data_IF_774214583288
#
_entry.id   IF_774214583288
#
_cell.length_a   1.000
_cell.length_b   1.000
_cell.length_c   1.000
_cell.angle_alpha   90.00
_cell.angle_beta   90.00
_cell.angle_gamma   90.00
#
_symmetry.space_group_name_H-M   'P 1'
#
loop_
_entity.id
_entity.type
_entity.pdbx_description
1 polymer ?
#
# COMPACT_ATOMS: atom_id res chain seq x y z
N UNK A 1 0.01 4.48 -13.66
CA UNK A 1 1.09 3.65 -14.37
C UNK A 1 1.28 3.15 -12.68
N UNK A 2 0.98 1.23 -13.06
CA UNK A 2 1.47 0.51 -12.47
C UNK A 2 2.36 -0.47 -12.97
N UNK A 3 3.57 0.00 -13.01
CA UNK A 3 5.50 -1.25 -13.34
C UNK A 3 5.17 -2.46 -12.41
N UNK A 4 5.95 -3.37 -12.82
CA UNK A 4 6.64 -4.06 -12.30
C UNK A 4 7.54 -3.91 -10.36
N UNK A 5 8.12 -2.64 -10.26
CA UNK A 5 8.68 -1.98 -9.72
C UNK A 5 7.93 -1.79 -8.16
N UNK A 6 8.19 -2.20 -7.17
CA UNK A 6 7.93 -2.20 -5.59
C UNK A 6 7.46 -0.41 -5.21
N UNK A 7 7.92 0.62 -5.90
CA UNK A 7 7.72 2.21 -5.79
C UNK A 7 6.93 2.01 -6.61
N UNK A 8 5.77 1.29 -7.77
CA UNK A 8 4.84 1.81 -8.25
C UNK A 8 3.27 1.30 -7.74
N UNK A 9 3.79 0.27 -6.71
CA UNK A 9 2.63 -0.30 -6.07
C UNK A 9 2.04 0.25 -4.79
N UNK A 10 3.01 1.33 -3.92
CA UNK A 10 3.00 2.14 -2.58
C UNK A 10 1.29 2.86 -2.70
N UNK A 11 1.50 3.64 -3.55
CA UNK A 11 0.48 4.50 -4.09
C UNK A 11 -1.35 3.30 -3.87
N UNK A 12 -0.73 2.83 -4.86
CA UNK A 12 -2.41 1.74 -4.76
C UNK A 12 -2.12 0.88 -3.58
N UNK A 13 -1.44 0.78 -2.64
CA UNK A 13 -1.91 0.27 -1.68
C UNK A 13 -2.49 0.47 -0.33
N UNK A 14 -2.01 1.71 -0.54
CA UNK A 14 -2.34 3.28 0.09
C UNK A 14 -3.34 3.41 -0.14
N UNK A 15 -4.50 3.33 -0.99
CA UNK A 15 -5.43 4.10 -1.91
C UNK A 15 -6.24 2.81 -1.48
N UNK A 16 -6.55 1.99 -1.61
CA UNK A 16 -6.78 0.49 -0.80
C UNK A 16 -7.09 0.70 0.72
N UNK A 17 -5.90 1.07 1.12
CA UNK A 17 -6.15 0.65 2.97
C UNK A 17 -7.03 2.09 3.31
N UNK A 18 -6.80 3.16 2.90
CA UNK A 18 -7.80 4.30 3.08
C UNK A 18 -9.03 4.31 2.64
N UNK A 19 -9.14 2.88 1.44
CA UNK A 19 -11.15 2.95 1.41
C UNK A 19 -11.46 4.01 -0.42
N UNK A 20 -10.21 4.19 -0.60
CA UNK A 20 -10.32 5.40 -1.58
C UNK A 20 -10.78 4.44 -2.79
N UNK A 21 -11.74 4.58 -3.71
CA UNK A 21 -12.05 3.77 -4.93
C UNK A 21 -10.84 3.82 -5.72
N UNK A 22 -11.15 2.92 -6.62
CA UNK A 22 -10.10 1.65 -7.22
C UNK A 22 -10.31 2.70 -9.23
N UNK A 23 -10.99 3.85 -9.11
CA UNK A 23 -10.71 4.86 -10.02
C UNK A 23 -9.41 5.51 -9.93
N UNK A 24 -9.19 5.58 -8.35
CA UNK A 24 -8.04 6.59 -8.00
C UNK A 24 -6.78 6.15 -8.94
N UNK A 25 -6.87 4.34 -9.11
CA UNK A 25 -5.50 3.75 -9.19
C UNK A 25 -5.75 3.46 -10.62
N UNK A 26 -4.68 4.00 -10.98
CA UNK A 26 -4.74 4.38 -12.79
C UNK A 26 -3.51 3.23 -12.96
N UNK A 27 -3.81 2.03 -13.66
CA UNK A 27 -2.83 0.69 -14.40
C UNK A 27 -2.08 1.37 -15.82
N UNK A 28 -2.95 1.99 -16.64
CA UNK A 28 -2.64 2.50 -17.82
C UNK A 28 -2.73 4.51 -17.66
N UNK A 29 -2.24 4.84 -18.79
CA UNK A 29 -1.58 6.51 -18.91
C UNK A 29 -3.03 6.76 -19.08
N UNK A 30 -4.16 6.24 -19.88
CA UNK A 30 -5.26 6.91 -20.54
C UNK A 30 -6.34 6.35 -19.04
N UNK A 31 -6.24 5.70 -18.57
CA UNK A 31 -6.77 5.65 -17.43
C UNK A 31 -6.35 6.53 -16.23
N UNK A 32 -5.44 6.94 -16.47
CA UNK A 32 -4.75 8.00 -15.21
C UNK A 32 -5.19 9.60 -15.80
N UNK A 33 -4.83 9.76 -16.65
CA UNK A 33 -5.85 11.11 -17.92
C UNK A 33 -7.36 11.35 -16.93
N UNK A 34 -7.86 9.91 -17.72
CA UNK A 34 -9.50 10.03 -17.17
C UNK A 34 -9.67 10.22 -15.63
N UNK A 35 -8.66 9.72 -14.44
CA UNK A 35 -8.88 10.22 -13.53
C UNK A 35 -8.70 11.80 -12.93
N UNK A 36 -7.78 11.74 -13.27
CA UNK A 36 -7.13 13.37 -13.33
C UNK A 36 -8.12 14.16 -13.89
N UNK A 37 -8.48 14.37 -14.72
CA UNK A 37 -9.60 15.07 -15.61
C UNK A 37 -11.07 15.12 -14.66
N UNK A 38 -11.33 13.72 -14.16
CA UNK A 38 -12.91 14.00 -13.77
C UNK A 38 -12.29 14.62 -12.53
N UNK A 39 -11.51 14.27 -11.67
CA UNK A 39 -10.57 14.49 -10.19
C UNK A 39 -10.79 16.27 -10.08
N UNK A 40 -10.57 16.80 -11.04
CA UNK A 40 -10.13 17.93 -11.42
C UNK A 40 -11.86 19.21 -11.62
N UNK A 41 -12.76 18.35 -12.82
CA UNK A 41 -13.37 18.93 -12.78
C UNK A 41 -15.45 18.27 -12.20
N UNK A 42 -15.02 17.48 -11.78
CA UNK A 42 -16.14 16.68 -10.56
C UNK A 42 -15.45 17.30 -9.10
N UNK A 43 -16.10 18.31 -9.14
CA UNK A 43 -16.10 19.21 -7.48
C UNK A 43 -16.85 18.15 -6.62
N UNK A 44 -18.20 17.75 -6.93
CA UNK A 44 -18.98 17.08 -5.93
C UNK A 44 -17.96 15.70 -5.57
N UNK A 45 -17.81 15.08 -6.74
CA UNK A 45 -17.29 13.98 -6.19
C UNK A 45 -15.71 13.92 -5.46
N UNK A 46 -14.62 15.02 -5.83
CA UNK A 46 -13.72 15.54 -4.88
C UNK A 46 -13.74 15.63 -3.76
N UNK A 47 -14.54 16.48 -3.52
CA UNK A 47 -15.44 16.42 -1.80
C UNK A 47 -15.65 15.69 -1.32
N UNK A 48 -16.65 14.73 -2.06
CA UNK A 48 -16.99 13.11 -1.11
C UNK A 48 -15.58 12.33 -0.88
N UNK A 49 -14.51 12.46 -1.76
CA UNK A 49 -13.87 11.77 -1.32
C UNK A 49 -12.66 12.83 0.00
N UNK A 50 -12.62 13.36 -0.07
CA UNK A 50 -11.80 14.61 1.17
C UNK A 50 -12.96 14.13 2.24
N UNK A 51 -14.15 14.36 2.17
CA UNK A 51 -15.12 14.08 3.19
C UNK A 51 -14.51 12.41 4.00
N UNK A 52 -14.86 11.68 3.05
CA UNK A 52 -14.31 10.20 2.90
C UNK A 52 -12.72 10.03 3.84
N UNK A 53 -12.42 10.77 3.61
CA UNK A 53 -10.60 10.44 4.14
C UNK A 53 -10.31 11.08 5.51
N UNK A 54 -11.77 12.02 5.68
CA UNK A 54 -11.27 12.79 7.42
C UNK A 54 -12.51 11.84 7.91
N UNK A 55 -13.53 11.03 7.62
CA UNK A 55 -14.21 10.02 8.24
C UNK A 55 -13.31 9.26 8.93
N UNK A 56 -12.06 8.28 7.58
CA UNK A 56 -11.39 7.06 8.03
C UNK A 56 -10.18 7.11 8.55
N UNK A 57 -10.14 8.37 9.53
CA UNK A 57 -9.04 8.38 10.48
C UNK A 57 -7.70 7.75 10.07
N UNK A 58 -6.63 8.54 9.04
CA UNK A 58 -5.73 8.26 8.25
C UNK A 58 -4.67 7.60 9.02
N UNK A 59 -4.66 8.33 10.34
CA UNK A 59 -3.58 7.66 11.00
C UNK A 59 -4.00 6.16 11.84
N UNK A 60 -4.86 6.35 12.30
CA UNK A 60 -5.12 4.48 12.70
C UNK A 60 -5.38 3.75 11.77
N UNK A 61 -5.44 3.74 10.66
CA UNK A 61 -5.58 2.99 9.44
C UNK A 61 -4.28 2.62 8.98
N UNK A 62 -3.47 3.71 8.90
CA UNK A 62 -1.98 3.73 8.32
C UNK A 62 -1.16 3.12 9.82
N UNK A 63 -1.36 3.33 10.58
CA UNK A 63 -0.50 3.22 12.21
C UNK A 63 -0.58 2.12 12.62
N UNK A 64 -1.81 1.46 12.41
CA UNK A 64 -2.30 0.37 13.11
C UNK A 64 -1.75 -1.04 12.79
N UNK A 65 -1.33 -1.56 13.61
CA UNK A 65 -0.40 -3.14 12.83
C UNK A 65 0.29 -3.93 13.89
N UNK A 66 0.75 -5.00 13.56
CA UNK A 66 1.40 -6.05 14.24
C UNK A 66 2.85 -5.69 13.76
N UNK A 67 3.79 -4.60 14.69
CA UNK A 67 5.49 -4.65 14.34
C UNK A 67 6.27 -5.64 14.42
N UNK A 68 5.61 -6.48 15.41
CA UNK A 68 6.53 -7.85 15.90
C UNK A 68 6.79 -8.40 14.76
N UNK A 69 5.73 -8.46 14.13
CA UNK A 69 5.74 -9.67 12.80
C UNK A 69 6.97 -9.56 11.72
N UNK A 70 7.55 -8.53 12.08
CA UNK A 70 8.66 -8.31 11.27
C UNK A 70 9.88 -9.13 11.96
N UNK A 71 10.00 -8.78 13.48
CA UNK A 71 11.16 -9.70 14.56
C UNK A 71 10.92 -10.96 14.01
N UNK A 72 9.67 -11.64 13.79
CA UNK A 72 9.73 -12.56 14.30
C UNK A 72 9.83 -13.75 13.17
N UNK A 73 9.87 -12.99 12.11
CA UNK A 73 10.15 -13.04 10.40
C UNK A 73 11.41 -13.25 10.30
N UNK A 74 12.36 -12.32 10.80
CA UNK A 74 13.72 -12.04 10.97
C UNK A 74 14.30 -13.54 11.59
N UNK A 75 13.99 -13.40 12.99
CA UNK A 75 14.06 -14.44 13.88
C UNK A 75 14.25 -16.19 13.45
N UNK A 76 13.41 -16.34 12.71
CA UNK A 76 12.89 -17.49 11.64
C UNK A 76 13.88 -17.87 11.05
N UNK A 77 14.21 -16.85 9.68
CA UNK A 77 15.36 -16.43 9.07
C UNK A 77 16.44 -16.84 9.57
N UNK A 78 16.50 -16.32 10.87
CA UNK A 78 18.36 -16.49 11.15
C UNK A 78 18.44 -17.54 11.72
N UNK A 79 17.45 -17.84 12.77
CA UNK A 79 17.66 -19.68 13.10
C UNK A 79 17.33 -20.88 12.17
N UNK A 80 16.81 -20.78 11.14
CA UNK A 80 17.45 -21.92 9.88
C UNK A 80 18.80 -21.40 9.06
N UNK A 81 19.48 -19.89 9.26
CA UNK A 81 20.84 -19.90 8.31
C UNK A 81 21.86 -20.33 9.58
N UNK A 82 21.22 -20.66 11.02
CA UNK A 82 22.79 -21.19 11.87
C UNK A 82 22.64 -22.81 12.13
N UNK A 83 21.29 -23.25 11.99
CA UNK A 83 21.12 -25.03 11.68
C UNK A 83 21.76 -25.49 10.12
N UNK A 84 21.90 -24.63 9.53
CA UNK A 84 22.15 -24.23 7.69
C UNK A 84 23.69 -24.47 8.08
N UNK A 85 24.39 -23.81 8.85
CA UNK A 85 25.88 -23.93 8.94
C UNK A 85 26.19 -24.57 9.29
N UNK A 86 25.74 -25.46 11.00
CA UNK A 86 26.46 -25.86 11.39
C UNK A 86 25.94 -27.50 10.83
N UNK A 87 25.46 -28.19 10.24
CA UNK A 87 24.74 -29.58 8.91
C UNK A 87 26.40 -29.18 7.88
N UNK A 88 26.73 -28.08 7.63
CA UNK A 88 27.86 -27.97 6.70
C UNK A 88 29.18 -28.02 7.31
N UNK A 89 29.29 -28.05 8.77
CA UNK A 89 30.62 -27.86 9.44
C UNK A 89 30.72 -29.37 10.23
N UNK A 90 30.22 -30.03 10.19
CA UNK A 90 29.60 -31.62 10.69
C UNK A 90 30.11 -32.20 9.06
#
# INVERSE_FOLDING_TARGET
MSGPEVHTHIDEGLFRRLGLPEELIAGDRETYIRAVVRLAEDDAWRESLQAQLQENDPEQVLFTGHPEKFAAAVQVLWEASVSGREERAS
#
